data_IF_379507621108
#
_entry.id   IF_379507621108
#
_cell.length_a   1.000
_cell.length_b   1.000
_cell.length_c   1.000
_cell.angle_alpha   90.00
_cell.angle_beta   90.00
_cell.angle_gamma   90.00
#
_symmetry.space_group_name_H-M   'P 1'
#
loop_
_entity.id
_entity.type
_entity.pdbx_description
1 polymer ?
#
# COMPACT_ATOMS: atom_id res chain seq x y z
N UNK A 1 -5.80 -16.37 -7.80
CA UNK A 1 -5.31 -16.09 -6.64
C UNK A 1 -6.32 -15.10 -6.28
N UNK A 2 -7.06 -14.25 -4.89
CA UNK A 2 -8.05 -13.29 -4.90
C UNK A 2 -7.48 -12.04 -5.33
N UNK A 3 -6.09 -11.86 -4.72
CA UNK A 3 -5.66 -10.93 -5.05
C UNK A 3 -5.22 -10.38 -6.49
N UNK A 4 -4.86 -10.84 -7.29
CA UNK A 4 -4.92 -10.66 -9.06
C UNK A 4 -6.11 -10.26 -8.92
N UNK A 5 -7.64 -10.34 -8.44
CA UNK A 5 -9.02 -10.24 -8.86
C UNK A 5 -9.30 -8.63 -8.55
N UNK A 6 -8.65 -8.58 -7.12
CA UNK A 6 -8.99 -7.47 -6.16
C UNK A 6 -8.10 -6.26 -7.26
N UNK A 7 -6.63 -6.46 -7.79
CA UNK A 7 -6.42 -5.15 -8.28
C UNK A 7 -6.87 -5.11 -10.00
N UNK A 8 -7.53 -6.51 -10.43
CA UNK A 8 -8.57 -6.13 -11.67
C UNK A 8 -9.84 -5.70 -11.29
N UNK A 9 -10.06 -5.57 -10.18
CA UNK A 9 -11.44 -4.77 -9.76
C UNK A 9 -11.20 -2.94 -9.87
N UNK A 10 -10.37 -2.92 -9.41
CA UNK A 10 -8.99 -1.94 -8.91
C UNK A 10 -8.89 -1.01 -10.32
N UNK A 11 -8.31 -1.59 -11.33
CA UNK A 11 -8.37 -1.23 -12.52
C UNK A 11 -9.64 -0.46 -13.41
N UNK A 12 -10.55 -1.86 -13.26
CA UNK A 12 -11.92 -1.46 -13.51
C UNK A 12 -12.59 -0.10 -13.54
N UNK A 13 -12.68 -0.29 -12.05
CA UNK A 13 -13.20 0.85 -11.27
C UNK A 13 -12.01 2.48 -11.69
N UNK A 14 -11.13 2.63 -11.90
CA UNK A 14 -10.69 3.52 -12.41
C UNK A 14 -10.56 4.09 -14.00
N UNK A 15 -10.83 2.93 -14.35
CA UNK A 15 -11.58 3.37 -16.05
C UNK A 15 -12.37 3.67 -16.23
N UNK A 16 -13.00 3.64 -15.15
CA UNK A 16 -14.71 4.22 -15.06
C UNK A 16 -14.65 5.45 -14.97
N UNK A 17 -13.73 6.09 -14.07
CA UNK A 17 -13.25 7.27 -13.63
C UNK A 17 -12.78 8.13 -14.90
N UNK A 18 -12.34 7.16 -15.83
CA UNK A 18 -11.11 8.24 -16.71
C UNK A 18 -9.80 7.58 -17.00
N UNK A 19 -8.95 7.05 -16.01
CA UNK A 19 -8.26 6.98 -15.96
C UNK A 19 -7.73 5.26 -16.79
N UNK A 20 -6.70 5.29 -17.39
CA UNK A 20 -6.46 3.81 -18.18
C UNK A 20 -4.87 3.57 -17.91
N UNK A 21 -4.26 4.58 -17.23
CA UNK A 21 -2.83 3.61 -16.63
C UNK A 21 -2.37 4.01 -17.86
N UNK A 22 -2.25 5.01 -19.57
CA UNK A 22 -1.72 5.65 -20.47
C UNK A 22 -0.93 6.48 -20.35
N UNK A 23 0.18 6.77 -20.39
CA UNK A 23 0.61 8.16 -20.16
C UNK A 23 1.63 8.82 -21.58
N UNK A 24 1.42 9.89 -21.95
CA UNK A 24 1.83 10.75 -22.99
C UNK A 24 3.30 10.85 -23.08
N UNK A 25 3.75 10.95 -21.51
CA UNK A 25 5.40 10.81 -21.39
C UNK A 25 6.03 10.31 -20.24
N UNK A 26 7.05 10.05 -19.48
CA UNK A 26 7.64 9.21 -18.86
C UNK A 26 7.47 10.66 -17.42
N UNK A 27 7.27 12.16 -17.74
CA UNK A 27 7.31 12.88 -17.07
C UNK A 27 6.13 12.87 -16.55
N UNK A 28 4.52 12.29 -17.39
CA UNK A 28 3.45 12.63 -17.02
C UNK A 28 3.33 11.59 -16.05
N UNK A 29 3.90 10.09 -16.34
CA UNK A 29 3.61 8.99 -15.36
C UNK A 29 3.72 9.32 -14.05
N UNK A 30 5.44 9.80 -14.20
CA UNK A 30 6.15 9.74 -12.78
C UNK A 30 5.10 10.89 -12.57
N UNK A 31 4.75 12.25 -12.89
CA UNK A 31 3.80 12.81 -12.09
C UNK A 31 2.54 12.60 -11.48
N UNK A 32 1.86 11.29 -12.06
CA UNK A 32 0.47 10.92 -11.25
C UNK A 32 1.30 9.75 -10.27
N UNK A 33 2.32 9.26 -10.46
CA UNK A 33 2.86 8.34 -9.24
C UNK A 33 3.43 9.05 -8.43
N UNK A 34 3.76 9.93 -8.20
CA UNK A 34 4.30 11.40 -7.09
C UNK A 34 2.68 11.44 -6.42
N UNK A 35 1.68 12.23 -7.15
CA UNK A 35 0.23 12.28 -6.66
C UNK A 35 -0.47 11.23 -6.19
N UNK A 36 -0.26 10.21 -6.66
CA UNK A 36 -0.91 8.98 -5.48
C UNK A 36 0.23 8.71 -4.33
N UNK A 37 1.45 8.99 -4.90
CA UNK A 37 1.65 8.47 -3.22
C UNK A 37 2.21 9.29 -2.36
N UNK A 38 1.62 10.80 -2.49
CA UNK A 38 1.07 12.08 -1.40
C UNK A 38 -0.27 11.41 -0.82
N UNK A 39 -1.42 10.96 -2.21
CA UNK A 39 -2.42 10.74 -1.47
C UNK A 39 -2.56 9.57 -0.87
N UNK A 40 -1.59 8.54 -0.55
CA UNK A 40 -1.90 7.38 0.07
C UNK A 40 -1.21 7.89 1.48
N UNK A 41 -0.11 9.29 1.67
CA UNK A 41 0.42 9.65 2.47
C UNK A 41 -0.34 10.33 3.48
N UNK A 42 -1.09 10.83 2.82
CA UNK A 42 -2.52 11.29 3.59
C UNK A 42 -3.52 10.55 4.27
N UNK A 43 -3.58 9.57 4.03
CA UNK A 43 -4.76 8.63 3.87
C UNK A 43 -3.94 7.39 5.43
N UNK A 44 -2.60 7.39 5.55
CA UNK A 44 -1.93 6.95 6.47
C UNK A 44 -2.29 8.09 7.87
N UNK A 45 -2.22 9.28 7.41
CA UNK A 45 -2.70 9.94 8.53
C UNK A 45 -4.40 10.22 9.06
N UNK A 46 -4.91 9.79 8.12
CA UNK A 46 -6.72 9.80 8.66
C UNK A 46 -6.29 8.19 9.33
N UNK A 47 -6.04 6.91 8.70
CA UNK A 47 -6.06 5.98 9.13
C UNK A 47 -5.95 5.84 10.93
N UNK A 48 -4.50 6.97 11.12
CA UNK A 48 -4.17 7.54 12.85
C UNK A 48 -5.43 8.30 13.61
N UNK A 49 -6.08 8.84 12.96
CA UNK A 49 -7.15 9.84 13.32
C UNK A 49 -8.45 8.72 14.06
N UNK A 50 -8.10 7.43 13.61
CA UNK A 50 -9.29 6.49 14.22
C UNK A 50 -8.59 5.52 15.26
N UNK A 51 -7.29 5.89 15.64
CA UNK A 51 -6.87 5.16 16.59
C UNK A 51 -6.20 5.93 17.72
N UNK A 52 -6.02 5.53 18.89
CA UNK A 52 -5.42 6.65 20.28
C UNK A 52 -4.00 6.34 20.15
N UNK A 53 -3.26 7.14 18.90
CA UNK A 53 -1.68 6.92 18.55
C UNK A 53 -0.74 8.24 19.12
N UNK A 54 -1.94 9.19 19.83
CA UNK A 54 -0.82 9.95 20.61
C UNK A 54 -0.79 10.01 22.28
N UNK A 55 1.13 9.36 22.00
CA UNK A 55 0.89 8.92 23.51
C UNK A 55 1.29 9.52 24.65
N UNK A 56 0.96 10.98 24.68
CA UNK A 56 1.06 12.27 25.39
C UNK A 56 -0.09 12.76 26.00
N UNK A 57 -0.96 12.03 25.36
CA UNK A 57 -2.28 11.97 25.96
C UNK A 57 -3.23 10.76 26.28
N UNK A 58 -4.26 10.68 27.15
CA UNK A 58 -4.86 9.29 27.83
C UNK A 58 -5.47 8.26 26.37
N UNK A 59 -5.26 7.48 26.64
CA UNK A 59 -6.10 6.51 25.35
C UNK A 59 -7.38 6.71 25.60
N UNK A 60 -8.30 6.53 26.88
CA UNK A 60 -9.51 6.51 26.86
C UNK A 60 -10.06 8.45 26.55
N UNK A 61 -8.99 9.42 26.27
CA UNK A 61 -9.72 10.69 25.59
C UNK A 61 -9.42 10.54 24.42
N UNK A 62 -8.93 9.57 23.92
CA UNK A 62 -8.65 9.60 21.99
C UNK A 62 -9.76 8.72 21.40
N UNK A 63 -9.76 8.70 20.06
CA UNK A 63 -11.09 8.15 19.26
C UNK A 63 -10.14 6.69 19.30
N UNK A 64 -11.09 5.86 18.91
CA UNK A 64 -10.61 4.89 18.80
C UNK A 64 -12.02 3.86 18.26
N UNK A 65 -11.92 4.16 16.97
CA UNK A 65 -12.77 2.66 16.08
C UNK A 65 -12.13 2.27 15.24
N UNK A 66 -12.51 0.74 15.33
CA UNK A 66 -11.68 -0.25 14.63
C UNK A 66 -12.06 -0.35 13.15
N UNK A 67 -13.46 -0.41 12.97
CA UNK A 67 -14.40 -0.64 11.42
C UNK A 67 -14.00 0.57 10.65
N UNK A 68 -13.81 2.04 11.01
CA UNK A 68 -13.01 2.81 10.20
C UNK A 68 -11.81 2.47 10.03
N UNK A 69 -10.96 2.76 11.09
CA UNK A 69 -9.39 2.30 11.08
C UNK A 69 -9.19 1.04 9.87
N UNK A 70 -9.86 0.50 10.12
CA UNK A 70 -9.75 -1.18 8.43
C UNK A 70 -10.21 -0.66 7.51
N UNK A 71 -10.93 0.35 6.96
CA UNK A 71 -11.74 0.90 5.99
C UNK A 71 -10.67 1.96 5.43
N UNK A 72 -9.65 2.61 6.14
CA UNK A 72 -8.73 3.17 5.59
C UNK A 72 -7.54 3.05 5.02
N UNK A 73 -7.41 1.52 5.69
CA UNK A 73 -6.52 0.74 5.59
C UNK A 73 -7.20 -0.15 3.95
N UNK A 74 -8.13 -0.24 3.84
CA UNK A 74 -8.60 -0.59 1.78
C UNK A 74 -8.64 0.70 1.40
N UNK A 75 -8.58 1.81 1.66
CA UNK A 75 -8.82 3.09 0.79
C UNK A 75 -6.27 2.85 0.11
N UNK A 76 -5.86 2.75 1.11
CA UNK A 76 -4.12 2.53 1.15
C UNK A 76 -4.25 1.52 0.20
N UNK A 77 -5.27 0.48 0.08
CA UNK A 77 -4.79 -0.95 -0.91
C UNK A 77 -4.91 -0.30 -2.14
N UNK A 78 -6.11 0.88 -2.28
CA UNK A 78 -6.51 1.13 -4.04
C UNK A 78 -5.08 2.11 -4.22
N UNK A 79 -4.84 3.24 -3.20
CA UNK A 79 -3.86 3.47 -3.93
C UNK A 79 -2.61 2.92 -4.44
N UNK A 80 -2.26 2.14 -3.47
CA UNK A 80 -1.41 0.79 -3.42
C UNK A 80 -1.39 0.42 -4.99
N UNK A 81 -2.76 -0.15 -5.12
CA UNK A 81 -2.65 -0.92 -6.55
C UNK A 81 -2.63 0.07 -7.96
N UNK A 82 -3.21 1.32 -7.62
CA UNK A 82 -3.45 2.09 -8.53
C UNK A 82 -1.72 2.83 -8.74
N UNK A 83 -0.76 2.86 -8.02
CA UNK A 83 0.75 2.81 -8.42
C UNK A 83 1.15 1.38 -8.85
N UNK A 84 0.93 0.77 -8.76
CA UNK A 84 1.17 -0.43 -9.09
C UNK A 84 0.91 -0.40 -10.41
N UNK A 85 -0.39 -0.09 -11.08
CA UNK A 85 -1.41 -0.07 -12.38
C UNK A 85 -0.15 1.00 -13.09
N UNK A 86 0.07 2.04 -12.51
CA UNK A 86 0.50 3.34 -12.73
C UNK A 86 1.99 3.37 -13.47
N UNK A 87 2.71 2.46 -12.65
CA UNK A 87 4.21 1.52 -12.74
C UNK A 87 4.07 1.13 -14.47
N UNK A 88 3.32 0.16 -14.41
CA UNK A 88 2.55 -0.32 -16.17
C UNK A 88 2.83 -2.06 -15.48
N UNK A 89 2.70 -2.18 -14.58
CA UNK A 89 2.54 -3.49 -14.15
C UNK A 89 1.41 -4.09 -14.27
N UNK A 90 1.22 -5.42 -14.85
CA UNK A 90 0.06 -5.99 -14.37
C UNK A 90 -0.71 -6.56 -13.08
N UNK A 91 -1.63 -7.57 -12.71
CA UNK A 91 -2.12 -8.09 -11.62
C UNK A 91 -1.35 -9.02 -11.21
N UNK A 92 -0.71 -9.73 -12.36
CA UNK A 92 -0.29 -11.37 -12.36
C UNK A 92 1.03 -11.14 -12.03
N UNK A 93 1.69 -9.83 -12.48
CA UNK A 93 2.79 -9.53 -11.95
C UNK A 93 3.05 -8.77 -10.39
N UNK A 94 2.22 -8.50 -10.13
CA UNK A 94 1.76 -8.18 -8.47
C UNK A 94 2.11 -9.59 -7.64
N UNK A 95 1.25 -10.58 -7.99
CA UNK A 95 1.33 -11.97 -7.01
C UNK A 95 2.81 -12.38 -7.30
N UNK A 96 3.24 -12.68 -8.66
CA UNK A 96 4.65 -12.96 -8.69
C UNK A 96 5.62 -12.33 -7.32
N UNK A 97 5.80 -11.19 -7.80
CA UNK A 97 6.31 -10.36 -6.92
C UNK A 97 6.58 -10.52 -5.32
N UNK A 98 4.92 -10.84 -5.47
CA UNK A 98 4.52 -10.60 -3.67
C UNK A 98 4.88 -12.26 -3.07
N UNK A 99 5.13 -13.38 -3.86
CA UNK A 99 5.26 -14.51 -3.71
C UNK A 99 7.18 -14.32 -3.87
N UNK A 100 7.44 -13.56 -4.60
CA UNK A 100 9.12 -13.45 -4.26
C UNK A 100 9.14 -12.39 -3.07
N UNK A 101 8.90 -11.94 -2.83
CA UNK A 101 9.07 -11.26 -1.63
C UNK A 101 8.84 -11.82 -0.57
N UNK A 102 8.00 -12.74 -0.04
CA UNK A 102 7.31 -13.68 1.16
C UNK A 102 8.79 -14.81 1.05
N UNK A 103 9.00 -15.34 -0.09
CA UNK A 103 10.31 -16.27 -0.16
C UNK A 103 11.36 -15.53 0.54
N UNK A 104 12.11 -14.44 0.23
CA UNK A 104 12.98 -13.56 0.26
C UNK A 104 12.84 -13.57 1.97
N UNK A 105 11.91 -12.76 2.26
CA UNK A 105 11.56 -12.28 3.83
C UNK A 105 11.73 -14.12 4.85
N UNK A 106 11.42 -14.80 4.21
CA UNK A 106 11.22 -16.51 4.94
C UNK A 106 12.82 -16.60 5.09
N UNK A 107 13.21 -16.97 3.73
CA UNK A 107 14.83 -16.96 3.97
C UNK A 107 15.65 -16.08 5.06
N UNK A 108 15.15 -14.83 5.19
CA UNK A 108 16.10 -14.06 5.77
C UNK A 108 15.73 -14.39 7.37
N UNK A 109 14.68 -14.73 7.79
CA UNK A 109 14.67 -15.82 9.06
C UNK A 109 15.02 -16.97 9.58
N UNK A 110 15.70 -18.19 8.16
CA UNK A 110 16.37 -19.08 8.50
C UNK A 110 17.82 -18.45 8.79
N UNK A 111 17.81 -17.68 8.04
CA UNK A 111 19.25 -17.01 8.20
C UNK A 111 19.76 -15.90 9.28
N UNK A 112 18.36 -16.37 10.33
CA UNK A 112 18.96 -15.71 11.57
C UNK A 112 18.60 -13.85 11.44
N UNK A 113 18.02 -13.10 9.94
CA UNK A 113 17.61 -12.24 10.46
C UNK A 113 16.97 -11.17 11.93
N UNK A 114 16.33 -12.22 12.13
CA UNK A 114 15.34 -11.69 13.49
C UNK A 114 16.60 -11.58 14.50
N UNK A 115 17.53 -12.41 14.26
CA UNK A 115 18.22 -12.31 15.49
C UNK A 115 19.52 -11.34 15.70
N UNK A 116 19.43 -10.88 14.39
CA UNK A 116 20.65 -10.03 14.42
C UNK A 116 19.91 -8.36 14.11
N UNK A 117 18.97 -8.34 14.27
CA UNK A 117 18.26 -7.37 14.21
C UNK A 117 18.52 -6.06 14.85
N UNK A 118 19.12 -6.33 15.91
CA UNK A 118 20.41 -5.72 16.76
C UNK A 118 21.60 -4.91 16.27
N UNK A 119 22.16 -5.78 15.46
CA UNK A 119 23.30 -5.04 15.17
C UNK A 119 23.37 -5.27 13.50
N UNK A 120 21.97 -5.90 12.82
CA UNK A 120 22.33 -5.38 11.44
C UNK A 120 21.52 -4.25 11.13
N UNK A 121 21.37 -3.94 9.69
CA UNK A 121 21.13 -2.88 9.19
C UNK A 121 20.20 -3.40 7.82
N UNK A 122 19.51 -4.37 7.60
CA UNK A 122 19.13 -4.80 6.28
C UNK A 122 18.11 -4.17 6.10
#
# INVERSE_FOLDING_TARGET
>A
MQLTKAIELIKAYQKKLGYDFKYESVEAQMEHIRNLALAQTVEVSEFLEWLPYKPWRKVEDQTFNIPEAALELVDQFFFMADMWLALGLSSEMFEQAFEHKLEENLDRIERGYNKDVNSSKE
#
